data_IF_375922126061
#
_entry.id   IF_375922126061
#
_cell.length_a   1.000
_cell.length_b   1.000
_cell.length_c   1.000
_cell.angle_alpha   90.00
_cell.angle_beta   90.00
_cell.angle_gamma   90.00
#
_symmetry.space_group_name_H-M   'P 1'
#
loop_
_entity.id
_entity.type
_entity.pdbx_description
1 polymer ?
#
# COMPACT_ATOMS: atom_id res chain seq x y z
N UNK A 1 31.06 -22.65 -12.13
CA UNK A 1 31.61 -21.42 -12.57
C UNK A 1 32.12 -20.71 -11.00
N UNK A 2 31.77 -21.34 -9.85
CA UNK A 2 31.99 -20.40 -8.72
C UNK A 2 33.54 -21.07 -8.01
N UNK A 3 33.89 -22.07 -8.62
CA UNK A 3 35.60 -22.65 -8.85
C UNK A 3 36.41 -22.18 -8.93
N UNK A 4 36.31 -20.80 -9.37
CA UNK A 4 37.24 -20.09 -9.56
C UNK A 4 37.52 -18.74 -8.70
N UNK A 5 38.12 -18.45 -8.19
CA UNK A 5 38.27 -17.72 -7.07
C UNK A 5 38.17 -15.97 -7.23
N UNK A 6 38.80 -15.68 -8.74
CA UNK A 6 38.21 -14.51 -9.20
C UNK A 6 36.81 -14.04 -9.40
N UNK A 7 36.20 -14.96 -10.00
CA UNK A 7 34.98 -14.94 -10.19
C UNK A 7 33.85 -14.99 -9.06
N UNK A 8 34.38 -15.62 -8.40
CA UNK A 8 33.79 -15.59 -6.65
C UNK A 8 33.72 -14.23 -6.01
N UNK A 9 35.12 -13.66 -6.31
CA UNK A 9 35.25 -12.33 -5.68
C UNK A 9 34.42 -11.50 -6.66
N UNK A 10 34.26 -11.55 -7.52
CA UNK A 10 33.34 -10.22 -8.74
C UNK A 10 32.08 -10.62 -7.98
N UNK A 11 31.74 -11.83 -8.22
CA UNK A 11 30.74 -11.90 -7.57
C UNK A 11 29.91 -11.63 -6.39
N UNK A 12 30.59 -11.54 -5.03
CA UNK A 12 30.83 -11.09 -4.03
C UNK A 12 30.50 -10.09 -4.11
N UNK A 13 31.28 -9.50 -4.77
CA UNK A 13 31.63 -7.31 -4.65
C UNK A 13 29.94 -6.93 -5.61
N UNK A 14 29.88 -7.56 -6.60
CA UNK A 14 28.34 -7.33 -6.87
C UNK A 14 27.30 -7.72 -6.33
N UNK A 15 27.14 -8.57 -5.24
CA UNK A 15 26.14 -8.40 -4.36
C UNK A 15 25.89 -7.71 -3.12
N UNK A 16 27.56 -7.20 -2.69
CA UNK A 16 27.06 -5.95 -2.02
C UNK A 16 27.00 -5.28 -2.58
N UNK A 17 26.95 -4.46 -3.74
CA UNK A 17 26.29 -3.38 -4.62
C UNK A 17 25.43 -3.62 -4.31
N UNK A 18 24.57 -4.24 -5.21
CA UNK A 18 23.47 -4.58 -4.98
C UNK A 18 22.04 -4.50 -3.92
N UNK A 19 23.20 -5.10 -2.77
CA UNK A 19 21.97 -5.07 -1.31
C UNK A 19 22.71 -3.59 -0.97
N UNK A 20 23.74 -2.84 -1.20
CA UNK A 20 23.98 -1.60 -0.50
C UNK A 20 22.89 -0.30 -1.82
N UNK A 21 23.06 -0.57 -2.86
CA UNK A 21 21.84 0.19 -3.73
C UNK A 21 20.00 -0.04 -3.27
N UNK A 22 19.84 -0.97 -2.74
CA UNK A 22 18.84 -1.48 -2.48
C UNK A 22 18.33 -1.17 -1.05
N UNK A 23 19.32 -0.93 -0.09
CA UNK A 23 18.98 0.02 1.46
C UNK A 23 18.70 1.20 1.00
N UNK A 24 20.01 1.70 0.06
CA UNK A 24 19.83 3.55 -0.07
C UNK A 24 18.47 3.76 -1.14
N UNK A 25 18.04 3.24 -1.90
CA UNK A 25 16.55 3.75 -2.58
C UNK A 25 15.87 3.06 -1.71
N UNK A 26 15.67 2.09 -0.73
CA UNK A 26 14.52 2.27 0.68
C UNK A 26 14.50 3.31 1.37
N UNK A 27 15.53 4.15 1.38
CA UNK A 27 15.55 5.00 2.26
C UNK A 27 15.22 5.96 1.74
N UNK A 28 15.40 6.55 0.45
CA UNK A 28 15.18 7.54 -0.40
C UNK A 28 13.61 7.20 -0.33
N UNK A 29 13.26 6.32 -0.28
CA UNK A 29 11.75 6.29 -0.79
C UNK A 29 10.73 6.78 0.56
N UNK A 30 11.63 6.12 1.80
CA UNK A 30 11.27 6.46 3.12
C UNK A 30 11.16 7.96 3.01
N UNK A 31 12.38 8.50 3.47
CA UNK A 31 13.09 10.09 3.27
C UNK A 31 11.39 10.67 2.62
N UNK A 32 11.38 10.47 1.49
CA UNK A 32 10.53 11.26 0.08
C UNK A 32 9.62 11.02 0.69
N UNK A 33 8.79 10.03 1.08
CA UNK A 33 7.41 10.00 1.33
C UNK A 33 6.75 9.50 2.83
N UNK A 34 7.74 9.85 3.25
CA UNK A 34 7.24 10.21 5.30
C UNK A 34 8.30 10.95 6.06
N UNK A 35 9.20 11.77 5.42
CA UNK A 35 9.81 13.25 6.13
C UNK A 35 8.70 14.16 6.05
N UNK A 36 9.81 15.29 6.25
CA UNK A 36 8.82 16.51 6.84
C UNK A 36 8.62 17.29 5.54
N UNK A 37 8.71 17.09 4.57
CA UNK A 37 8.40 17.74 3.26
C UNK A 37 7.31 16.63 2.31
N UNK A 38 6.82 15.49 3.21
CA UNK A 38 5.66 14.16 2.06
C UNK A 38 4.85 14.72 1.35
N UNK A 39 4.13 15.91 2.54
CA UNK A 39 2.86 16.29 1.76
C UNK A 39 3.28 17.08 0.43
N UNK A 40 4.28 17.63 0.21
CA UNK A 40 4.84 18.52 -0.96
C UNK A 40 5.64 17.45 -1.85
N UNK A 41 5.69 15.99 -1.58
CA UNK A 41 6.59 15.31 -2.46
C UNK A 41 5.62 15.12 -3.85
N UNK A 42 6.83 15.70 -4.68
CA UNK A 42 6.93 15.03 -6.46
C UNK A 42 7.30 14.12 -7.11
N UNK A 43 6.78 13.03 -7.38
CA UNK A 43 7.57 12.10 -7.97
C UNK A 43 8.92 12.40 -8.85
N UNK A 44 9.86 12.13 -8.51
CA UNK A 44 11.11 12.61 -9.21
C UNK A 44 11.46 11.34 -10.43
N UNK A 45 12.20 11.71 -11.77
CA UNK A 45 12.86 10.86 -12.79
C UNK A 45 13.64 9.65 -11.77
N UNK A 46 14.25 10.44 -10.84
CA UNK A 46 15.22 9.24 -10.58
C UNK A 46 14.43 8.11 -9.61
N UNK A 47 13.36 8.50 -8.75
CA UNK A 47 12.58 7.65 -8.23
C UNK A 47 11.99 6.82 -8.72
N UNK A 48 11.69 6.69 -10.43
CA UNK A 48 10.95 6.05 -11.22
C UNK A 48 12.12 5.31 -11.78
N UNK A 49 13.41 5.48 -12.08
CA UNK A 49 14.40 4.80 -12.84
C UNK A 49 14.83 3.65 -11.38
N UNK A 50 15.09 4.23 -10.04
CA UNK A 50 15.20 3.44 -9.21
C UNK A 50 13.99 2.29 -9.01
N UNK A 51 13.26 2.24 -9.00
CA UNK A 51 12.02 1.36 -9.56
C UNK A 51 12.99 0.29 -10.47
N UNK A 52 13.29 0.26 -11.63
CA UNK A 52 13.25 -0.32 -12.41
C UNK A 52 14.47 -0.72 -11.88
N UNK A 53 15.38 -0.20 -11.26
CA UNK A 53 17.11 -1.01 -10.39
C UNK A 53 16.25 -2.02 -9.51
N UNK A 54 14.97 -1.39 -8.66
CA UNK A 54 14.95 -2.68 -7.70
C UNK A 54 13.57 -4.19 -8.27
N UNK A 55 13.79 -4.15 -9.75
CA UNK A 55 12.90 -4.70 -10.90
C UNK A 55 14.22 -5.99 -11.09
N UNK A 56 15.51 -5.28 -11.19
CA UNK A 56 16.40 -6.29 -10.94
C UNK A 56 17.19 -6.76 -9.78
N UNK A 57 16.99 -6.18 -8.75
CA UNK A 57 17.64 -6.86 -7.66
C UNK A 57 16.87 -7.74 -7.04
N UNK A 58 17.00 -8.10 -5.73
CA UNK A 58 16.49 -9.18 -5.00
C UNK A 58 14.46 -9.01 -4.84
N UNK A 59 14.13 -9.90 -5.59
CA UNK A 59 12.11 -9.75 -5.30
C UNK A 59 11.63 -9.74 -3.97
N UNK A 60 12.74 -9.64 -2.98
CA UNK A 60 12.36 -9.36 -1.39
C UNK A 60 12.17 -7.63 -1.46
N UNK A 61 13.17 -7.26 -1.93
CA UNK A 61 13.18 -5.50 -1.14
C UNK A 61 12.43 -4.86 -2.48
N UNK A 62 11.74 -5.58 -3.28
CA UNK A 62 10.86 -4.69 -4.15
C UNK A 62 9.19 -5.29 -2.90
N UNK A 63 9.30 -6.25 -2.59
CA UNK A 63 8.06 -6.97 -1.63
C UNK A 63 7.82 -6.19 -0.30
N UNK A 64 9.24 -5.88 0.24
CA UNK A 64 8.91 -4.65 1.46
C UNK A 64 8.53 -3.74 0.71
N UNK A 65 9.83 -3.03 0.23
CA UNK A 65 8.92 -1.63 -0.20
C UNK A 65 7.71 -1.26 -1.02
N UNK A 66 6.64 -2.40 -1.29
CA UNK A 66 5.65 -2.30 -1.84
C UNK A 66 4.87 -2.49 -0.49
N UNK A 67 4.87 -3.44 0.36
CA UNK A 67 4.36 -3.49 1.93
C UNK A 67 4.76 -2.43 2.65
N UNK A 68 5.49 -1.94 2.80
CA UNK A 68 5.68 -0.74 3.26
C UNK A 68 4.64 0.34 2.70
N UNK A 69 4.67 0.88 1.34
CA UNK A 69 3.92 1.66 0.83
C UNK A 69 2.31 2.04 0.90
N UNK A 70 1.96 0.50 0.71
CA UNK A 70 0.83 0.31 0.92
C UNK A 70 -0.07 0.46 2.45
N UNK A 71 0.91 -0.30 3.09
CA UNK A 71 1.08 0.65 4.81
C UNK A 71 0.75 1.75 4.98
N UNK A 72 1.98 2.70 4.69
CA UNK A 72 1.96 4.01 4.65
C UNK A 72 0.82 4.67 3.78
N UNK A 73 0.18 4.60 2.32
CA UNK A 73 -1.40 4.87 1.85
C UNK A 73 -1.75 4.86 2.77
N UNK A 74 -2.29 3.54 3.70
CA UNK A 74 -3.86 3.03 4.17
C UNK A 74 -3.17 3.42 6.00
N UNK A 75 -2.15 4.03 6.43
CA UNK A 75 -2.38 4.78 7.54
C UNK A 75 -3.29 6.14 8.09
N UNK A 76 -3.57 6.65 7.61
CA UNK A 76 -4.93 7.55 7.75
C UNK A 76 -6.25 6.69 7.67
N UNK A 77 -6.32 5.70 6.56
CA UNK A 77 -7.47 5.12 6.80
C UNK A 77 -7.71 4.15 7.76
N UNK A 78 -6.72 3.68 8.59
CA UNK A 78 -7.24 2.46 9.88
C UNK A 78 -6.85 3.99 11.38
N UNK A 79 -7.07 4.85 11.10
CA UNK A 79 -6.92 6.20 11.63
C UNK A 79 -8.83 6.38 11.87
N UNK A 80 -9.17 7.00 10.50
CA UNK A 80 -10.68 7.77 10.55
C UNK A 80 -11.57 6.68 10.51
N UNK A 81 -11.18 5.12 10.47
CA UNK A 81 -12.32 3.75 10.49
C UNK A 81 -11.80 2.88 11.73
N UNK A 82 -11.24 3.23 12.53
CA UNK A 82 -11.00 2.79 13.90
C UNK A 82 -11.99 2.38 14.50
N UNK A 83 -12.17 1.75 15.08
CA UNK A 83 -13.80 0.84 15.81
C UNK A 83 -14.03 1.81 16.96
N UNK A 84 -13.10 2.77 17.75
CA UNK A 84 -13.50 3.93 18.77
C UNK A 84 -14.15 5.33 17.71
N UNK A 85 -14.04 5.28 16.21
CA UNK A 85 -14.31 6.75 15.77
C UNK A 85 -16.14 6.28 15.61
N UNK A 86 -16.73 7.21 15.21
CA UNK A 86 -18.04 8.12 14.71
C UNK A 86 -18.71 6.73 12.95
N UNK A 87 -16.96 7.12 12.69
CA UNK A 87 -17.19 6.52 11.50
C UNK A 87 -16.79 4.76 10.88
N UNK A 88 -16.95 4.06 12.22
CA UNK A 88 -16.38 2.87 11.57
C UNK A 88 -17.79 2.04 11.58
N UNK A 89 -18.61 2.51 11.95
CA UNK A 89 -19.84 1.34 11.91
C UNK A 89 -20.50 1.13 10.41
N UNK A 90 -21.20 0.19 10.30
CA UNK A 90 -21.63 -0.47 8.93
C UNK A 90 -22.52 0.35 8.20
N UNK A 91 -23.50 1.75 9.02
CA UNK A 91 -24.37 2.49 8.89
C UNK A 91 -23.06 3.99 7.71
N UNK A 92 -21.99 3.81 8.05
CA UNK A 92 -20.97 4.91 7.49
C UNK A 92 -20.37 4.12 6.47
N UNK A 93 -20.42 2.99 5.76
CA UNK A 93 -19.97 2.07 5.18
C UNK A 93 -19.58 3.21 3.62
N UNK A 94 -20.76 3.95 3.11
CA UNK A 94 -20.72 4.44 2.00
C UNK A 94 -19.57 5.68 2.41
N UNK A 95 -19.16 6.23 3.57
CA UNK A 95 -17.98 6.99 3.64
C UNK A 95 -17.01 6.05 3.42
N UNK A 96 -16.74 5.11 4.02
CA UNK A 96 -15.43 3.98 3.47
C UNK A 96 -14.92 4.03 2.57
N UNK A 97 -15.90 3.69 1.41
CA UNK A 97 -15.87 3.17 0.15
C UNK A 97 -15.78 4.69 -0.73
N UNK A 98 -16.12 5.69 -0.42
CA UNK A 98 -16.17 7.29 -0.84
C UNK A 98 -14.42 7.42 -0.70
N UNK A 99 -14.24 7.25 0.64
CA UNK A 99 -12.33 7.60 1.08
C UNK A 99 -12.05 7.32 0.38
N UNK A 100 -11.94 5.49 0.17
CA UNK A 100 -11.42 4.95 -0.64
C UNK A 100 -11.02 4.90 -2.12
N UNK A 101 -12.16 5.09 -2.80
CA UNK A 101 -12.00 5.68 -4.10
C UNK A 101 -11.12 7.00 -4.17
N UNK A 102 -11.87 8.05 -3.21
CA UNK A 102 -10.84 9.53 -3.59
C UNK A 102 -9.28 9.31 -3.36
N UNK A 103 -8.87 8.16 -2.32
CA UNK A 103 -7.60 8.11 -1.91
C UNK A 103 -6.65 6.99 -2.76
N UNK A 104 -7.34 6.21 -3.86
CA UNK A 104 -7.33 5.69 -4.88
C UNK A 104 -6.85 6.53 -6.06
N UNK A 105 -7.60 7.61 -6.32
CA UNK A 105 -7.61 8.09 -7.98
C UNK A 105 -6.33 9.13 -7.35
N UNK A 106 -6.23 10.03 -6.08
CA UNK A 106 -4.84 10.61 -5.90
C UNK A 106 -3.87 10.10 -5.61
N UNK A 107 -3.68 8.88 -5.32
CA UNK A 107 -2.54 7.87 -5.23
C UNK A 107 -1.93 8.01 -6.92
N UNK A 108 -2.67 7.59 -7.73
CA UNK A 108 -2.44 7.27 -9.14
C UNK A 108 -2.01 8.21 -9.55
N UNK A 109 -2.60 9.58 -9.45
CA UNK A 109 -2.44 10.57 -9.88
C UNK A 109 -1.20 10.87 -9.91
N UNK A 110 -0.79 11.22 -7.71
CA UNK A 110 0.68 11.39 -7.44
C UNK A 110 1.42 10.49 -7.59
N UNK A 111 1.83 9.06 -8.21
CA UNK A 111 2.37 8.21 -7.68
C UNK A 111 2.44 7.00 -9.26
N UNK A 112 1.53 7.33 -9.88
CA UNK A 112 0.96 6.08 -11.23
C UNK A 112 1.94 5.92 -12.25
N UNK A 113 2.89 7.47 -12.32
CA UNK A 113 4.35 7.46 -13.58
C UNK A 113 5.29 7.08 -12.52
N UNK A 114 5.26 6.89 -11.02
CA UNK A 114 6.80 6.35 -10.61
C UNK A 114 6.93 5.53 -10.74
N UNK A 115 5.62 4.18 -10.78
CA UNK A 115 5.65 2.56 -10.57
C UNK A 115 5.61 2.43 -11.71
N UNK A 116 6.78 0.75 -12.31
CA UNK A 116 6.32 0.42 -13.09
C UNK A 116 5.00 0.10 -13.49
N UNK A 117 4.33 -0.22 -14.66
CA UNK A 117 3.10 -0.84 -14.32
C UNK A 117 2.48 -1.91 -14.14
N UNK A 118 3.56 -3.08 -14.04
CA UNK A 118 3.45 -4.86 -13.55
C UNK A 118 3.39 -4.16 -12.31
N UNK A 119 3.89 -3.78 -11.55
CA UNK A 119 3.98 -3.55 -9.99
C UNK A 119 2.43 -3.99 -9.04
N UNK A 120 1.39 -3.37 -10.35
CA UNK A 120 -0.29 -3.22 -9.81
C UNK A 120 -0.47 -2.33 -8.01
N UNK A 121 0.22 -1.26 -8.32
CA UNK A 121 0.06 -0.58 -6.70
C UNK A 121 -0.99 -0.74 -6.66
N UNK A 122 -1.66 0.31 -7.23
CA UNK A 122 -3.82 0.10 -6.80
C UNK A 122 -3.81 -1.11 -6.67
N UNK A 123 -4.20 -1.97 -7.51
CA UNK A 123 -4.29 -3.90 -7.07
C UNK A 123 -3.87 -3.94 -5.64
N UNK A 124 -2.51 -3.91 -5.18
CA UNK A 124 -2.09 -4.26 -4.26
C UNK A 124 -2.72 -2.86 -2.70
N UNK A 125 -2.68 -1.98 -3.08
CA UNK A 125 -3.63 -1.16 -2.30
C UNK A 125 -5.16 -1.73 -1.66
N UNK A 126 -5.83 -1.30 -3.16
CA UNK A 126 -7.00 -2.58 -3.13
C UNK A 126 -7.03 -3.80 -2.26
N UNK A 127 -6.57 -4.95 -2.67
CA UNK A 127 -6.41 -5.98 -1.83
C UNK A 127 -6.44 -5.47 -0.24
N UNK A 128 -4.97 -4.97 0.52
CA UNK A 128 -5.11 -4.34 1.75
C UNK A 128 -5.96 -3.98 2.26
N UNK A 129 -6.74 -2.91 1.12
CA UNK A 129 -8.02 -2.05 1.98
C UNK A 129 -9.08 -3.17 2.35
N UNK A 130 -9.32 -4.08 1.03
CA UNK A 130 -10.51 -5.20 1.58
C UNK A 130 -10.36 -6.43 3.05
N UNK A 131 -8.70 -6.41 2.98
CA UNK A 131 -8.70 -7.39 3.87
C UNK A 131 -8.78 -6.45 5.12
N UNK A 132 -8.46 -4.98 5.57
CA UNK A 132 -8.56 -4.31 6.57
C UNK A 132 -9.73 -4.33 6.83
N UNK A 133 -10.74 -3.87 6.34
CA UNK A 133 -11.81 -3.65 6.23
C UNK A 133 -13.00 -5.06 6.57
N UNK A 134 -12.84 -6.02 5.76
CA UNK A 134 -13.40 -6.95 6.50
C UNK A 134 -13.13 -7.76 7.98
N UNK A 135 -11.51 -7.29 8.36
CA UNK A 135 -11.51 -7.78 10.15
C UNK A 135 -12.26 -6.54 10.76
N UNK A 136 -11.96 -5.55 10.45
CA UNK A 136 -12.96 -4.58 11.06
C UNK A 136 -14.46 -4.70 11.39
N UNK A 137 -14.88 -4.66 10.29
CA UNK A 137 -16.35 -4.71 10.20
C UNK A 137 -16.67 -6.15 11.03
N UNK A 138 -15.97 -7.05 11.13
CA UNK A 138 -16.53 -8.32 11.56
C UNK A 138 -16.08 -7.86 12.75
N UNK A 139 -15.28 -7.70 13.65
CA UNK A 139 -14.82 -7.38 14.73
C UNK A 139 -15.97 -6.88 15.08
N UNK A 140 -16.43 -4.75 14.53
CA UNK A 140 -17.52 -4.35 15.37
C UNK A 140 -18.65 -5.44 15.54
N UNK A 141 -18.91 -5.48 13.93
CA UNK A 141 -20.32 -6.41 14.11
C UNK A 141 -20.40 -7.39 15.30
N UNK A 142 -19.70 -8.36 15.53
CA UNK A 142 -19.48 -9.41 16.48
C UNK A 142 -19.61 -8.38 17.81
N UNK A 143 -19.33 -7.36 18.13
CA UNK A 143 -19.48 -6.65 19.19
C UNK A 143 -21.02 -5.96 19.47
N UNK A 144 -21.24 -5.20 18.07
CA UNK A 144 -22.49 -4.73 18.62
C UNK A 144 -23.37 -5.10 18.02
N UNK A 145 -23.79 -6.54 17.62
CA UNK A 145 -24.62 -7.47 17.34
C UNK A 145 -26.17 -7.10 17.36
N UNK A 146 -26.63 -6.45 18.67
CA UNK A 146 -27.68 -6.22 18.78
C UNK A 146 -28.50 -5.05 18.07
N UNK A 147 -27.70 -3.96 17.56
CA UNK A 147 -27.77 -2.94 16.90
C UNK A 147 -28.12 -3.12 14.98
N UNK A 148 -27.82 -4.65 14.74
CA UNK A 148 -27.43 -5.05 13.13
C UNK A 148 -29.10 -5.23 12.70
N UNK A 149 -30.07 -4.89 11.88
CA UNK A 149 -31.18 -4.87 11.97
C UNK A 149 -31.09 -5.48 9.85
N UNK A 150 -32.27 -5.87 9.73
CA UNK A 150 -32.00 -6.18 8.24
C UNK A 150 -31.76 -4.93 7.23
N UNK A 151 -32.56 -3.71 7.53
CA UNK A 151 -32.65 -2.87 6.97
C UNK A 151 -30.60 -2.17 6.00
N UNK A 152 -30.23 -2.27 7.65
CA UNK A 152 -28.81 -2.10 7.95
C UNK A 152 -27.99 -2.69 6.84
N UNK A 153 -28.07 -4.17 7.17
CA UNK A 153 -27.30 -5.29 6.58
C UNK A 153 -27.58 -5.50 4.82
N UNK A 154 -29.08 -4.76 4.38
CA UNK A 154 -29.28 -4.56 2.78
C UNK A 154 -28.58 -3.42 2.51
N UNK A 155 -28.80 -1.95 3.42
CA UNK A 155 -28.09 -0.93 2.55
C UNK A 155 -26.66 -1.47 2.83
N UNK A 156 -25.72 -1.93 3.32
CA UNK A 156 -24.18 -2.55 3.29
C UNK A 156 -23.86 -3.50 2.21
N UNK A 157 -24.60 -4.18 2.02
CA UNK A 157 -24.41 -4.68 0.95
C UNK A 157 -24.69 -4.05 -0.29
N UNK A 158 -25.51 -3.20 -0.35
CA UNK A 158 -25.85 -2.69 -1.67
C UNK A 158 -25.16 -1.22 -2.10
N UNK A 159 -24.46 -1.04 -1.03
CA UNK A 159 -23.52 -0.04 -1.15
C UNK A 159 -21.77 -0.86 -1.33
N UNK A 160 -21.88 -1.89 -0.93
CA UNK A 160 -20.19 -2.89 -1.30
C UNK A 160 -20.62 -3.31 -2.80
N UNK A 161 -21.91 -3.97 -3.04
CA UNK A 161 -21.89 -3.96 -4.76
C UNK A 161 -21.73 -2.87 -5.56
N UNK A 162 -22.24 -1.88 -5.10
CA UNK A 162 -21.99 -0.14 -5.74
C UNK A 162 -20.26 0.23 -5.67
N UNK A 163 -19.45 -0.76 -4.97
CA UNK A 163 -17.89 -0.62 -5.14
C UNK A 163 -17.21 -1.40 -6.31
N UNK A 164 -18.15 -2.39 -6.12
CA UNK A 164 -17.73 -3.25 -6.81
C UNK A 164 -17.53 -2.73 -8.74
N UNK A 165 -18.95 -2.53 -8.92
CA UNK A 165 -18.99 -2.05 -10.21
C UNK A 165 -18.51 -0.59 -10.59
#
# INVERSE_FOLDING_TARGET
YTDIPQIKKLADEVHEIQNALSQQITQDFHEALTGANSKNFTPTRNLAEACLVIDILDPKVKRELLKWFVGVQLSEYLVLFNDSEDNAWLDKIDRRYTWFKKHLLQCEDKFGAMFPPHWNVSERITVKFCQITKAELTKIMAKRTKEIDVKLLLYAIQRTNSLEQ
#
